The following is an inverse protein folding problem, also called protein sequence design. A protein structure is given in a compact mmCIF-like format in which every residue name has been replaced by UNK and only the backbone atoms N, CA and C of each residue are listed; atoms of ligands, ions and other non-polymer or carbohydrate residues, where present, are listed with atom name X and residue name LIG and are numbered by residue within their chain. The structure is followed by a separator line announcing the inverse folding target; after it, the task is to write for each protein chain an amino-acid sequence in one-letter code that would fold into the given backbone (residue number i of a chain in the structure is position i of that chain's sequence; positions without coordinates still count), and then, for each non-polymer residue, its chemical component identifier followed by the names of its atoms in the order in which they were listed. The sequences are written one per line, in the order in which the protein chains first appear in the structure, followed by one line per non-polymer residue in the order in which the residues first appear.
data_IF_088782972368
#
_entry.id   IF_088782972368
#
_cell.length_a   1.000
_cell.length_b   1.000
_cell.length_c   1.000
_cell.angle_alpha   90.00
_cell.angle_beta   90.00
_cell.angle_gamma   90.00
#
_symmetry.space_group_name_H-M   'P 1'
#
loop_
_entity.id
_entity.type
_entity.pdbx_description
1 polymer ?
#
# COMPACT_ATOMS: atom_id res chain seq x y z
N UNK A 1 -6.65 -0.93 51.14
CA UNK A 1 -7.21 -0.10 49.69
C UNK A 1 -6.37 0.40 49.06
N UNK A 2 -4.93 0.60 48.98
CA UNK A 2 -3.65 0.77 48.09
C UNK A 2 -3.30 0.08 47.33
N UNK A 3 -2.93 -1.64 48.03
CA UNK A 3 -2.94 -2.62 47.04
C UNK A 3 -4.07 -2.78 46.16
N UNK A 4 -5.45 -2.95 45.97
CA UNK A 4 -6.35 -3.50 45.06
C UNK A 4 -5.52 -1.84 44.42
N UNK A 5 -6.07 -0.66 44.41
CA UNK A 5 -5.89 0.55 43.86
C UNK A 5 -4.58 0.79 42.48
N UNK A 6 -3.51 -0.12 43.33
CA UNK A 6 -2.32 -0.53 42.60
C UNK A 6 -2.25 -1.61 41.61
N UNK A 7 -3.13 -2.77 41.65
CA UNK A 7 -3.63 -3.34 41.18
C UNK A 7 -4.71 -3.48 39.94
N UNK A 8 -5.48 -2.28 40.12
CA UNK A 8 -6.63 -2.39 38.98
C UNK A 8 -5.73 -1.24 37.78
N UNK A 9 -4.89 -0.48 38.63
CA UNK A 9 -3.98 0.37 37.66
C UNK A 9 -3.02 0.05 36.57
N UNK A 10 -2.48 -1.27 37.80
CA UNK A 10 -1.46 -2.22 36.33
C UNK A 10 -2.43 -3.02 35.35
N UNK A 11 -3.87 -3.69 35.64
CA UNK A 11 -4.55 -4.20 35.00
C UNK A 11 -4.87 -3.22 33.59
N UNK A 12 -4.98 -2.23 34.16
CA UNK A 12 -6.11 -0.59 33.19
C UNK A 12 -4.53 -0.71 32.34
N UNK A 13 -3.70 -0.69 32.57
CA UNK A 13 -2.42 -0.32 31.93
C UNK A 13 -2.20 -1.32 31.21
N UNK A 14 -2.18 -2.74 31.54
CA UNK A 14 -2.12 -3.64 30.47
C UNK A 14 -3.21 -3.99 29.55
N UNK A 15 -4.17 -3.76 29.84
CA UNK A 15 -5.17 -3.52 28.72
C UNK A 15 -5.15 -2.35 27.78
N UNK A 16 -4.78 -1.53 28.18
CA UNK A 16 -4.42 -0.01 27.28
C UNK A 16 -3.14 -0.62 26.24
N UNK A 17 -2.19 -0.97 27.00
CA UNK A 17 -1.09 -1.40 25.70
C UNK A 17 -1.52 -2.53 25.05
N UNK A 18 -2.33 -3.38 25.34
CA UNK A 18 -2.59 -4.37 24.29
C UNK A 18 -4.03 -4.06 23.29
N UNK A 19 -5.17 -3.17 23.77
CA UNK A 19 -6.16 -2.47 22.95
C UNK A 19 -5.27 -1.86 21.95
N UNK A 20 -3.49 -0.73 22.30
CA UNK A 20 -3.13 -0.04 21.44
C UNK A 20 -2.67 -0.91 19.83
N UNK A 21 -2.29 -1.95 20.41
CA UNK A 21 -2.10 -3.14 18.84
C UNK A 21 -3.11 -3.35 18.07
N UNK A 22 -4.23 -3.47 18.50
CA UNK A 22 -5.61 -4.11 17.99
C UNK A 22 -5.75 -2.32 17.07
N UNK A 23 -6.11 -1.08 17.81
CA UNK A 23 -6.53 -0.17 17.94
C UNK A 23 -5.15 0.80 16.40
N UNK A 24 -4.29 0.07 16.42
CA UNK A 24 -3.10 0.42 15.08
C UNK A 24 -3.89 0.08 13.96
N UNK A 25 -4.31 -1.56 13.78
CA UNK A 25 -4.30 -1.87 13.01
C UNK A 25 -5.32 -1.43 12.31
N UNK A 26 -6.79 -1.22 12.89
CA UNK A 26 -8.00 -0.66 12.82
C UNK A 26 -7.76 0.47 12.43
N UNK A 27 -7.03 1.66 12.87
CA UNK A 27 -6.46 3.04 12.30
C UNK A 27 -5.98 2.89 10.70
N UNK A 28 -5.36 2.54 10.35
CA UNK A 28 -4.63 2.23 9.30
C UNK A 28 -5.95 1.63 8.15
N UNK A 29 -6.06 0.52 8.46
CA UNK A 29 -7.63 0.16 7.93
C UNK A 29 -8.71 1.04 7.52
N UNK A 30 -9.12 2.22 8.37
CA UNK A 30 -9.85 3.06 8.21
C UNK A 30 -8.81 4.21 7.70
N UNK A 31 -8.08 4.39 7.60
CA UNK A 31 -7.21 5.27 6.72
C UNK A 31 -6.81 4.77 5.31
N UNK A 32 -7.10 3.81 4.74
CA UNK A 32 -7.17 3.16 3.93
C UNK A 32 -8.25 3.07 3.31
N UNK A 33 -8.93 2.62 3.65
CA UNK A 33 -10.69 2.62 3.34
C UNK A 33 -10.98 3.69 3.38
N UNK A 34 -11.34 5.10 3.56
CA UNK A 34 -11.82 6.37 3.59
C UNK A 34 -11.29 6.97 2.53
N UNK A 35 -10.06 6.85 2.32
CA UNK A 35 -9.45 7.41 0.66
C UNK A 35 -9.96 6.40 -0.42
N UNK A 36 -10.27 4.92 -0.25
CA UNK A 36 -10.90 4.41 -1.64
C UNK A 36 -12.74 4.95 -1.77
N UNK A 37 -12.97 5.57 -0.42
CA UNK A 37 -14.66 5.57 -0.75
C UNK A 37 -15.01 6.88 -1.06
N UNK A 38 -13.93 7.60 -1.28
CA UNK A 38 -13.63 9.13 -1.79
C UNK A 38 -14.24 9.02 -3.12
N UNK A 39 -14.84 9.73 -3.87
CA UNK A 39 -14.81 9.48 -5.24
C UNK A 39 -14.02 10.55 -5.71
N UNK A 40 -12.87 10.05 -6.26
CA UNK A 40 -12.11 10.54 -7.36
C UNK A 40 -11.95 10.32 -8.45
N UNK A 41 -11.95 11.54 -9.20
CA UNK A 41 -12.43 11.68 -10.47
C UNK A 41 -11.05 11.56 -11.39
N UNK A 42 -10.94 10.72 -12.34
CA UNK A 42 -10.02 11.07 -13.39
C UNK A 42 -9.08 11.84 -13.30
N UNK A 43 -9.62 13.32 -13.50
CA UNK A 43 -8.78 14.99 -13.53
C UNK A 43 -8.18 15.14 -12.51
N UNK A 44 -8.63 14.91 -11.19
CA UNK A 44 -8.22 14.86 -10.13
C UNK A 44 -7.14 13.88 -9.80
N UNK A 45 -6.82 12.89 -10.20
CA UNK A 45 -6.05 11.24 -10.47
C UNK A 45 -4.69 12.16 -11.25
N UNK A 46 -4.93 12.69 -12.55
CA UNK A 46 -4.25 13.18 -13.30
C UNK A 46 -3.65 14.40 -12.79
N UNK A 47 -4.26 15.52 -11.92
CA UNK A 47 -3.38 16.91 -11.54
C UNK A 47 -2.87 16.22 -10.43
N UNK A 48 -3.33 15.16 -9.78
CA UNK A 48 -2.13 14.55 -8.62
C UNK A 48 -0.99 14.38 -9.02
N UNK A 49 -1.55 13.61 -10.27
CA UNK A 49 0.42 12.47 -10.92
C UNK A 49 1.15 13.63 -11.02
N UNK A 50 0.66 14.82 -11.70
CA UNK A 50 1.78 16.15 -12.12
C UNK A 50 2.19 16.90 -11.07
N UNK A 51 1.61 16.56 -9.47
CA UNK A 51 2.29 16.86 -8.55
C UNK A 51 4.15 16.69 -8.30
N UNK A 52 4.55 17.43 -7.65
CA UNK A 52 6.05 16.91 -7.42
C UNK A 52 5.80 15.84 -6.04
N UNK A 53 7.10 14.89 -5.92
CA UNK A 53 6.67 14.36 -4.79
C UNK A 53 8.24 13.61 -4.40
N UNK A 54 8.42 13.49 -3.38
CA UNK A 54 9.35 13.15 -2.64
C UNK A 54 9.27 11.18 -2.67
N UNK A 55 10.51 10.85 -3.40
CA UNK A 55 10.83 9.34 -3.04
C UNK A 55 12.00 9.02 -2.33
N UNK A 56 12.17 9.52 -1.10
CA UNK A 56 13.21 9.06 0.24
C UNK A 56 12.49 8.15 0.71
N UNK A 57 13.45 6.77 0.24
CA UNK A 57 13.64 5.22 0.57
C UNK A 57 14.13 5.45 2.12
N UNK A 58 15.32 5.90 2.28
CA UNK A 58 16.27 6.02 3.45
C UNK A 58 15.48 6.21 4.61
N UNK A 59 14.68 7.22 4.58
CA UNK A 59 13.85 7.59 5.82
C UNK A 59 12.61 6.49 5.63
N UNK A 60 12.21 5.24 5.14
CA UNK A 60 11.07 4.83 5.39
C UNK A 60 11.22 3.64 6.39
N UNK A 61 10.62 3.76 7.54
CA UNK A 61 10.47 2.88 8.33
C UNK A 61 9.17 2.13 8.84
N UNK A 62 9.33 1.08 9.95
CA UNK A 62 7.95 0.45 10.33
C UNK A 62 6.58 1.47 10.97
N UNK A 63 6.68 1.59 10.12
CA UNK A 63 5.33 2.81 11.46
C UNK A 63 4.76 2.60 12.79
N UNK A 64 4.99 4.03 13.49
CA UNK A 64 4.96 3.97 14.93
C UNK A 64 3.40 4.23 15.07
N UNK A 65 2.94 4.18 16.52
CA UNK A 65 1.44 4.28 16.61
C UNK A 65 1.47 5.37 17.17
N UNK A 66 1.81 6.65 17.54
CA UNK A 66 1.95 7.93 17.05
C UNK A 66 1.72 8.40 16.26
N UNK A 67 2.54 7.93 15.00
CA UNK A 67 2.69 8.68 13.86
C UNK A 67 1.49 7.91 13.05
N UNK A 68 0.73 6.88 13.60
CA UNK A 68 -0.42 6.39 12.58
C UNK A 68 -1.46 6.99 13.27
N UNK A 69 -1.50 7.39 14.55
CA UNK A 69 -2.38 8.50 14.90
C UNK A 69 -2.61 9.90 14.41
N UNK A 70 -1.28 10.24 14.29
CA UNK A 70 -1.15 11.62 13.96
C UNK A 70 -1.82 12.03 12.53
N UNK A 71 -1.17 11.01 11.50
CA UNK A 71 -1.69 10.73 10.32
C UNK A 71 -3.21 10.60 10.38
N UNK A 72 -3.65 10.13 11.09
CA UNK A 72 -5.29 9.99 11.25
C UNK A 72 -6.11 11.59 11.42
N UNK A 73 -5.34 12.26 11.71
CA UNK A 73 -5.96 13.67 12.27
C UNK A 73 -5.32 14.49 10.83
N UNK A 74 -4.29 14.06 9.94
CA UNK A 74 -4.06 14.78 9.04
C UNK A 74 -4.97 15.22 7.81
N UNK A 75 -5.79 15.77 7.99
CA UNK A 75 -7.21 15.78 6.61
C UNK A 75 -6.06 16.35 5.46
N UNK A 76 -5.19 16.78 5.29
CA UNK A 76 -4.47 17.33 4.14
C UNK A 76 -5.00 16.18 2.94
N UNK A 77 -5.42 16.69 1.81
CA UNK A 77 -5.96 15.80 0.71
C UNK A 77 -4.19 15.28 -0.06
N UNK A 78 -4.17 13.94 0.16
CA UNK A 78 -3.72 13.14 -0.50
C UNK A 78 -3.13 12.83 -1.74
N UNK A 79 -2.20 12.73 -2.48
CA UNK A 79 -1.85 12.45 -3.95
C UNK A 79 -1.80 10.94 -4.59
N UNK A 80 -3.76 10.81 -4.00
CA UNK A 80 -3.99 9.21 -4.94
C UNK A 80 -4.37 9.42 -6.47
N UNK A 81 -3.37 8.70 -7.07
CA UNK A 81 -3.51 8.92 -8.60
C UNK A 81 -4.12 7.64 -8.97
N UNK A 82 -4.61 7.24 -8.32
CA UNK A 82 -5.11 5.61 -8.69
C UNK A 82 -5.63 4.62 -7.70
N UNK A 83 -5.90 3.21 -8.20
CA UNK A 83 -5.87 2.49 -7.33
C UNK A 83 -5.23 0.83 -8.25
N UNK A 84 -5.60 0.02 -6.77
CA UNK A 84 -5.19 -1.34 -7.45
C UNK A 84 -6.01 -2.09 -6.72
N UNK A 85 -6.38 -3.03 -7.49
CA UNK A 85 -7.01 -4.14 -6.54
C UNK A 85 -6.49 -5.69 -7.25
N UNK A 86 -6.80 -6.62 -6.19
CA UNK A 86 -6.07 -7.96 -6.75
C UNK A 86 -7.14 -9.18 -5.60
N UNK A 87 -8.36 -9.33 -6.37
CA UNK A 87 -9.60 -10.27 -5.67
C UNK A 87 -9.01 -11.66 -4.92
N UNK A 88 -8.18 -12.21 -5.71
CA UNK A 88 -7.97 -13.84 -5.51
C UNK A 88 -6.95 -13.19 -3.73
N UNK A 89 -6.59 -12.19 -3.32
CA UNK A 89 -6.24 -12.00 -1.97
C UNK A 89 -6.84 -11.04 -1.25
N UNK A 90 -8.38 -10.32 -1.53
CA UNK A 90 -8.53 -9.16 -1.21
C UNK A 90 -7.69 -8.21 -0.87
N UNK A 91 -6.89 -7.85 -1.72
CA UNK A 91 -5.97 -6.21 -1.50
C UNK A 91 -7.10 -5.03 -2.57
N UNK A 92 -7.29 -4.63 -1.78
CA UNK A 92 -7.96 -2.80 -2.57
C UNK A 92 -7.35 -1.61 -1.68
N UNK A 93 -5.98 -1.23 -2.74
CA UNK A 93 -5.80 -0.20 -2.16
C UNK A 93 -5.77 0.82 -3.09
N UNK A 94 -5.64 2.39 -2.45
CA UNK A 94 -5.30 3.64 -3.30
C UNK A 94 -3.89 3.64 -3.89
N UNK A 95 -3.21 4.06 -4.93
CA UNK A 95 -2.51 4.48 -5.47
C UNK A 95 -1.84 6.04 -5.15
N UNK A 96 -0.61 6.00 -4.43
CA UNK A 96 -0.48 7.33 -3.99
C UNK A 96 0.90 7.82 -4.76
N UNK A 97 1.08 9.08 -5.19
CA UNK A 97 2.44 9.42 -5.78
C UNK A 97 3.62 9.93 -4.63
N UNK A 98 4.66 9.28 -4.94
CA UNK A 98 5.79 9.49 -4.14
C UNK A 98 5.76 8.42 -2.83
N UNK A 99 7.42 7.68 -3.02
CA UNK A 99 7.10 7.16 -1.60
C UNK A 99 7.62 7.82 -0.03
N UNK A 100 6.55 7.83 0.70
CA UNK A 100 6.50 8.47 1.75
C UNK A 100 6.06 7.71 3.37
N UNK A 101 6.70 7.63 4.34
CA UNK A 101 5.84 7.10 5.17
C UNK A 101 4.51 7.41 5.61
N UNK A 102 4.51 8.80 5.09
CA UNK A 102 2.86 9.18 5.49
C UNK A 102 1.98 8.32 4.65
N UNK A 103 2.45 8.82 2.78
CA UNK A 103 1.86 7.49 1.80
C UNK A 103 1.82 6.31 2.02
N UNK A 104 2.37 5.29 2.62
CA UNK A 104 2.52 3.67 2.94
C UNK A 104 1.82 3.40 3.75
N UNK A 105 1.53 4.29 4.61
CA UNK A 105 0.09 4.26 6.01
C UNK A 105 -0.83 4.02 4.85
N UNK A 106 -1.26 4.50 4.11
CA UNK A 106 -2.37 4.83 3.20
C UNK A 106 -2.75 3.60 2.26
N UNK A 107 -1.58 3.14 1.50
CA UNK A 107 -1.99 2.46 0.50
C UNK A 107 -0.70 2.28 -0.76
N UNK A 108 -0.55 1.80 -1.44
CA UNK A 108 0.37 1.46 -2.11
C UNK A 108 0.92 2.67 -2.85
N UNK A 109 2.38 3.08 -2.92
CA UNK A 109 3.15 4.80 -3.00
C UNK A 109 3.79 4.09 -4.68
N UNK A 110 4.19 5.00 -5.48
CA UNK A 110 5.08 4.65 -7.05
C UNK A 110 6.17 5.13 -6.36
N UNK A 111 7.37 4.43 -6.85
CA UNK A 111 9.09 4.19 -6.21
C UNK A 111 9.63 5.11 -7.26
N UNK A 112 9.07 5.65 -8.56
CA UNK A 112 9.83 6.82 -9.46
C UNK A 112 8.78 7.63 -10.44
N UNK A 113 9.29 8.83 -10.54
CA UNK A 113 8.61 9.97 -10.66
C UNK A 113 8.55 9.59 -12.35
N UNK A 114 8.83 9.02 -12.76
CA UNK A 114 8.83 9.12 -14.47
C UNK A 114 7.46 7.60 -14.73
N UNK A 115 7.41 6.96 -13.95
CA UNK A 115 6.57 5.93 -14.01
C UNK A 115 5.39 6.09 -14.70
N UNK A 116 4.74 5.36 -15.90
CA UNK A 116 3.23 5.49 -16.22
C UNK A 116 2.75 4.13 -16.65
N UNK A 117 1.24 4.07 -15.62
CA UNK A 117 0.69 2.48 -15.80
C UNK A 117 0.61 2.42 -17.42
N UNK A 118 0.92 1.08 -17.47
CA UNK A 118 0.67 0.46 -18.88
C UNK A 118 1.78 0.30 -20.10
N UNK A 119 3.37 1.12 -19.27
CA UNK A 119 4.25 1.32 -19.78
C UNK A 119 4.99 1.12 -19.02
N UNK A 120 6.45 0.79 -19.74
CA UNK A 120 7.50 -0.08 -18.88
C UNK A 120 7.30 -0.83 -17.74
N UNK A 121 8.09 -0.72 -16.95
CA UNK A 121 8.00 -0.97 -14.89
C UNK A 121 7.42 0.12 -14.37
N UNK A 122 6.37 -0.65 -13.65
CA UNK A 122 5.76 0.35 -12.99
C UNK A 122 5.55 -0.51 -11.31
N UNK A 123 6.87 0.28 -10.83
CA UNK A 123 6.94 -0.41 -9.52
C UNK A 123 6.40 0.56 -8.11
N UNK A 124 5.69 -0.14 -7.30
CA UNK A 124 4.92 0.35 -6.19
C UNK A 124 5.50 -0.50 -5.00
N UNK A 125 5.33 0.31 -4.22
CA UNK A 125 5.96 -0.10 -2.87
C UNK A 125 4.57 -0.03 -1.35
N UNK A 126 4.58 -0.96 -0.59
CA UNK A 126 3.51 -1.04 0.48
C UNK A 126 3.96 -1.60 1.18
N UNK A 127 3.97 -1.29 2.46
CA UNK A 127 4.03 -2.09 3.92
C UNK A 127 3.35 -3.52 4.20
N UNK A 128 4.52 -3.65 4.56
CA UNK A 128 3.64 -5.08 5.56
C UNK A 128 3.99 -5.27 6.90
N UNK A 129 2.81 -5.35 7.52
CA UNK A 129 2.26 -5.28 8.84
C UNK A 129 1.91 -6.71 9.62
N UNK A 130 2.31 -6.63 10.54
CA UNK A 130 2.34 -7.69 11.67
C UNK A 130 0.28 -8.13 11.15
N UNK A 131 -0.37 -7.50 10.99
CA UNK A 131 -1.83 -8.11 10.85
C UNK A 131 -1.84 -7.99 9.10
N UNK A 132 -1.68 -9.27 8.60
CA UNK A 132 -1.01 -9.56 7.30
C UNK A 132 -2.10 -9.15 6.50
N UNK A 133 -3.45 -9.32 6.64
CA UNK A 133 -4.96 -8.73 5.73
C UNK A 133 -4.51 -7.24 5.43
N UNK A 134 -3.64 -6.09 5.77
CA UNK A 134 -3.63 -5.06 5.59
C UNK A 134 -2.56 -4.47 4.80
N UNK A 135 -2.54 -3.70 3.97
CA UNK A 135 -1.74 -2.95 3.17
C UNK A 135 -1.17 -4.31 1.96
N UNK A 136 0.19 -4.09 1.80
CA UNK A 136 0.66 -5.19 1.50
C UNK A 136 0.62 -6.42 1.69
N UNK A 137 0.63 -6.29 3.35
CA UNK A 137 0.58 -7.85 3.71
C UNK A 137 -0.10 -8.92 3.00
N UNK A 138 -1.50 -9.09 2.61
CA UNK A 138 -1.78 -10.26 1.53
C UNK A 138 -0.80 -10.66 0.05
N UNK A 139 -0.17 -10.22 -0.12
CA UNK A 139 0.63 -10.25 -1.54
C UNK A 139 1.86 -11.98 -0.97
N UNK A 140 1.95 -12.00 -0.12
CA UNK A 140 2.51 -13.39 1.16
C UNK A 140 1.73 -14.42 0.18
N UNK A 141 0.07 -14.15 0.17
CA UNK A 141 -0.40 -15.64 -0.58
C UNK A 141 -0.91 -15.50 -2.01
N UNK A 142 -0.29 -14.48 -2.51
CA UNK A 142 -0.51 -14.29 -4.20
C UNK A 142 -0.17 -15.09 -4.47
N UNK A 143 -0.41 -15.74 -5.74
CA UNK A 143 0.34 -16.60 -6.77
C UNK A 143 0.38 -16.66 -8.00
N UNK A 144 1.07 -17.19 -9.19
CA UNK A 144 1.28 -16.89 -10.09
C UNK A 144 -0.19 -17.51 -11.12
N UNK A 145 -0.23 -16.20 -12.08
CA UNK A 145 -1.25 -16.26 -12.98
C UNK A 145 -2.80 -15.28 -12.49
N UNK A 146 -2.27 -14.68 -10.65
CA UNK A 146 -3.71 -14.30 -10.27
C UNK A 146 -3.45 -12.54 -11.14
N UNK A 147 -4.75 -12.11 -11.35
CA UNK A 147 -5.17 -11.07 -11.55
C UNK A 147 -4.69 -9.63 -10.97
N UNK A 148 -4.01 -8.59 -11.29
CA UNK A 148 -3.62 -7.36 -10.86
C UNK A 148 -4.60 -6.36 -11.66
N UNK A 149 -5.23 -5.64 -10.89
CA UNK A 149 -5.74 -5.00 -11.86
C UNK A 149 -5.48 -2.95 -11.17
N UNK A 150 -4.81 -2.33 -11.64
CA UNK A 150 -5.07 -1.02 -11.81
C UNK A 150 -5.62 0.12 -12.37
N UNK A 151 -6.08 1.06 -11.24
CA UNK A 151 -6.97 1.89 -12.20
C UNK A 151 -6.48 3.12 -12.51
N UNK A 152 -6.32 4.36 -13.18
CA UNK A 152 -6.31 5.86 -13.37
C UNK A 152 -7.85 6.76 -13.09
N UNK A 153 -9.06 5.76 -12.98
CA UNK A 153 -10.04 5.97 -13.53
C UNK A 153 -10.63 6.15 -14.58
N UNK A 154 -9.45 6.55 -15.61
CA UNK A 154 -10.23 6.32 -17.07
C UNK A 154 -9.93 4.93 -17.60
N UNK A 155 -8.72 4.32 -17.47
CA UNK A 155 -8.42 2.80 -18.12
C UNK A 155 -8.12 1.85 -16.83
N UNK A 156 -8.47 0.83 -16.91
CA UNK A 156 -7.78 -0.41 -15.99
C UNK A 156 -6.61 -0.97 -16.91
N UNK A 157 -6.19 -1.39 -16.06
CA UNK A 157 -4.57 -2.09 -16.41
C UNK A 157 -4.48 -3.25 -15.56
N UNK A 158 -4.69 -4.26 -16.78
CA UNK A 158 -4.49 -5.72 -15.87
C UNK A 158 -3.65 -6.35 -16.15
N UNK A 159 -2.80 -6.69 -15.39
CA UNK A 159 -1.93 -7.72 -15.36
C UNK A 159 -1.91 -9.17 -14.79
N UNK A 160 -1.34 -10.17 -15.39
CA UNK A 160 -0.84 -11.34 -14.36
C UNK A 160 0.20 -11.23 -14.04
N UNK A 161 0.55 -12.04 -12.70
CA UNK A 161 1.19 -12.35 -12.40
C UNK A 161 2.72 -13.43 -12.70
N UNK A 162 3.77 -12.99 -12.91
CA UNK A 162 4.52 -13.96 -13.49
C UNK A 162 5.59 -14.85 -12.34
N UNK A 163 5.91 -13.99 -11.35
CA UNK A 163 7.21 -14.12 -10.20
C UNK A 163 6.74 -13.75 -8.92
N UNK A 164 6.89 -14.40 -8.04
CA UNK A 164 7.14 -14.04 -6.27
C UNK A 164 8.26 -14.30 -6.33
N UNK A 165 9.13 -13.59 -5.94
CA UNK A 165 10.68 -13.61 -5.43
C UNK A 165 11.04 -12.75 -4.19
N UNK A 166 11.99 -13.55 -3.68
CA UNK A 166 12.78 -12.71 -2.39
C UNK A 166 13.84 -12.06 -2.93
N UNK A 167 13.98 -11.04 -2.52
CA UNK A 167 15.07 -9.63 -2.95
C UNK A 167 15.85 -9.73 -1.84
N UNK A 168 17.19 -8.46 -1.92
CA UNK A 168 17.62 -7.80 -0.70
C UNK A 168 16.93 -6.84 -1.74
N UNK A 169 17.29 -5.89 -0.24
CA UNK A 169 16.41 -4.20 -0.13
C UNK A 169 17.93 -3.29 -1.08
N UNK A 170 18.72 -3.80 -1.53
CA UNK A 170 19.77 -3.11 -2.19
C UNK A 170 19.45 -3.30 -4.01
N UNK A 171 18.93 -4.84 -4.05
CA UNK A 171 18.53 -4.83 -5.63
C UNK A 171 18.04 -3.64 -5.99
N UNK A 172 18.45 -2.60 -6.48
CA UNK A 172 17.61 -1.67 -7.17
C UNK A 172 17.14 -1.63 -8.78
N UNK A 173 17.52 -3.01 -9.39
CA UNK A 173 17.44 -3.53 -10.68
C UNK A 173 15.66 -3.96 -10.59
N UNK A 174 15.38 -4.12 -9.32
CA UNK A 174 14.09 -5.04 -9.55
C UNK A 174 12.70 -3.10 -9.57
N UNK A 175 13.50 -2.55 -9.44
CA UNK A 175 12.37 -1.01 -9.99
C UNK A 175 12.92 0.00 -11.09
N UNK A 176 13.85 -0.76 -11.83
CA UNK A 176 14.28 -0.35 -13.31
C UNK A 176 13.43 -0.08 -14.21
N UNK A 177 13.25 0.94 -15.03
CA UNK A 177 12.66 1.30 -16.31
C UNK A 177 12.65 -0.32 -17.33
N UNK A 178 11.97 -1.21 -17.93
CA UNK A 178 11.80 -1.84 -18.78
C UNK A 178 11.16 -1.97 -20.40
N UNK A 179 11.68 -2.36 -21.09
CA UNK A 179 10.86 -2.48 -22.51
C UNK A 179 9.44 -3.02 -22.27
N UNK A 180 9.29 -4.03 -21.43
CA UNK A 180 8.07 -5.19 -21.34
C UNK A 180 7.25 -4.06 -20.39
N UNK A 181 6.11 -3.97 -20.67
CA UNK A 181 5.01 -3.81 -20.14
C UNK A 181 4.26 -4.52 -18.94
N UNK A 182 4.75 -3.82 -17.30
CA UNK A 182 5.12 -5.00 -16.12
C UNK A 182 5.01 -4.00 -15.35
N UNK A 183 4.25 -5.07 -13.73
CA UNK A 183 4.07 -4.27 -13.13
C UNK A 183 5.54 -5.18 -11.50
N UNK A 184 5.95 -4.31 -10.40
CA UNK A 184 6.54 -4.49 -9.72
C UNK A 184 6.39 -4.87 -8.41
N UNK A 185 5.33 -4.91 -7.72
CA UNK A 185 5.19 -4.95 -6.27
C UNK A 185 6.22 -4.86 -5.04
N UNK A 186 6.47 -4.56 -4.00
CA UNK A 186 7.78 -4.45 -3.42
C UNK A 186 7.12 -4.61 -1.60
N UNK A 187 7.40 -5.20 -1.12
CA UNK A 187 6.84 -4.84 0.29
C UNK A 187 7.81 -5.76 1.30
N UNK A 188 8.42 -5.36 2.32
CA UNK A 188 9.12 -6.60 3.48
C UNK A 188 8.45 -7.61 3.33
N UNK A 189 9.84 -8.73 3.55
CA UNK A 189 9.25 -10.09 3.85
C UNK A 189 9.22 -10.40 5.25
N UNK A 190 9.20 -9.58 6.01
CA UNK A 190 8.35 -9.59 7.70
C UNK A 190 8.38 -8.48 7.67
N UNK A 191 7.15 -8.54 8.95
CA UNK A 191 6.71 -7.35 9.43
C UNK A 191 7.26 -6.14 10.20
N UNK A 192 8.49 -6.36 10.16
CA UNK A 192 9.88 -5.88 11.20
C UNK A 192 11.14 -5.33 10.30
N UNK A 193 11.48 -4.53 10.90
CA UNK A 193 13.13 -4.61 10.11
C UNK A 193 13.57 -5.21 9.65
N UNK A 194 13.89 -5.72 8.15
CA UNK A 194 14.44 -6.32 7.61
C UNK A 194 15.04 -5.83 6.34
N UNK A 195 15.84 -6.41 6.41
CA UNK A 195 16.49 -6.17 4.93
C UNK A 195 16.19 -7.09 3.56
N UNK A 196 15.22 -7.89 4.13
CA UNK A 196 14.63 -9.02 2.97
C UNK A 196 13.53 -7.88 2.11
N UNK A 197 13.16 -7.97 0.93
CA UNK A 197 12.30 -7.44 0.21
C UNK A 197 11.09 -8.83 -0.39
N UNK A 198 9.82 -8.81 -0.53
CA UNK A 198 9.28 -9.53 -1.34
C UNK A 198 9.01 -9.15 -2.55
N UNK A 199 9.29 -9.63 -3.76
CA UNK A 199 9.01 -8.71 -5.03
C UNK A 199 7.76 -9.47 -6.40
N UNK A 200 6.67 -9.10 -6.38
CA UNK A 200 5.98 -9.64 -7.01
C UNK A 200 5.74 -8.85 -8.49
N UNK A 201 5.75 -9.64 -9.84
CA UNK A 201 6.14 -9.19 -11.21
C UNK A 201 4.90 -9.55 -11.50
N UNK A 202 4.26 -8.94 -12.63
CA UNK A 202 3.34 -8.88 -13.72
C UNK A 202 3.37 -8.45 -14.77
N UNK A 203 3.18 -9.21 -15.95
CA UNK A 203 3.13 -8.74 -17.56
C UNK A 203 1.55 -8.10 -17.38
N UNK A 204 1.56 -7.06 -18.45
CA UNK A 204 0.35 -6.48 -19.08
C UNK A 204 -0.51 -7.30 -20.18
N UNK A 205 -1.77 -7.82 -19.15
CA UNK A 205 -2.42 -8.33 -20.31
C UNK A 205 -3.66 -7.97 -21.54
N UNK A 206 -4.16 -7.05 -20.63
CA UNK A 206 -5.20 -5.83 -21.16
C UNK A 206 -5.37 -4.42 -20.56
N UNK A 207 -5.98 -3.46 -21.37
CA UNK A 207 -6.04 -2.62 -21.23
C UNK A 207 -7.63 -1.80 -21.52
N UNK A 208 -8.47 -1.31 -20.88
CA UNK A 208 -9.63 -1.47 -20.72
C UNK A 208 -9.98 0.03 -20.34
N UNK A 209 -11.12 0.36 -20.98
CA UNK A 209 -12.26 1.44 -20.30
C UNK A 209 -12.45 1.44 -18.85
N UNK A 210 -12.19 2.02 -17.95
CA UNK A 210 -12.34 2.18 -17.00
C UNK A 210 -13.99 2.31 -16.73
N UNK A 211 -14.88 0.88 -16.38
CA UNK A 211 -16.69 0.96 -15.72
C UNK A 211 -16.36 1.37 -14.17
N UNK A 212 -17.56 2.26 -14.10
CA UNK A 212 -17.76 2.02 -12.55
C UNK A 212 -18.95 1.37 -12.85
N UNK A 213 -18.40 -0.02 -12.86
CA UNK A 213 -19.36 -0.87 -12.54
C UNK A 213 -18.87 -1.26 -11.25
N UNK A 214 -19.95 -1.13 -9.91
CA UNK A 214 -20.38 -1.03 -8.45
C UNK A 214 -20.09 -2.44 -8.64
N UNK A 215 -19.44 -3.19 -7.00
CA UNK A 215 -18.84 -4.23 -6.79
C UNK A 215 -20.07 -4.66 -6.94
N UNK A 216 -20.01 -6.30 -6.87
CA UNK A 216 -20.76 -7.30 -6.17
C UNK A 216 -20.50 -7.35 -4.63
N UNK A 217 -21.91 -6.57 -3.75
CA UNK A 217 -21.75 -6.61 -2.19
C UNK A 217 -21.37 -7.93 -1.85
#
# INVERSE_FOLDING_TARGET
MVKKMIIAVLILSGLLLISSLLMKGCLIAYLSKSQIETELTAEQARKNNMKKADYDFESIHPPGFSETVQSSFNRKPKPIIGRITISSIDLDLPILKGTTNENLLIGAATMRPDQKMGEGNYPLAGHHLKQENLLFGPLLHIKKGAKIVMTDFRKDYIYSVTSKTMISEIEANAIQETKDKEITLITCDKAVRTEGRLAVKGKLIDISGHSNVSRPS
#
